data_IF_456499610600
#
_entry.id   IF_456499610600
#
_cell.length_a   1.000
_cell.length_b   1.000
_cell.length_c   1.000
_cell.angle_alpha   90.00
_cell.angle_beta   90.00
_cell.angle_gamma   90.00
#
_symmetry.space_group_name_H-M   'P 1'
#
loop_
_entity.id
_entity.type
_entity.pdbx_description
1 polymer ?
#
# COMPACT_ATOMS: atom_id res chain seq x y z
N UNK A 1 30.65 -16.58 -28.56
CA UNK A 1 28.48 -16.84 -28.35
C UNK A 1 28.93 -16.92 -29.93
N UNK A 2 28.95 -17.86 -30.86
CA UNK A 2 28.41 -18.02 -32.21
C UNK A 2 26.91 -17.50 -32.79
N UNK A 3 26.84 -16.30 -33.17
CA UNK A 3 25.34 -16.26 -34.16
C UNK A 3 23.95 -16.55 -33.54
N UNK A 4 23.23 -16.12 -32.16
CA UNK A 4 22.20 -16.18 -31.73
C UNK A 4 21.17 -15.27 -32.67
N UNK A 5 22.14 -13.92 -32.74
CA UNK A 5 21.53 -12.99 -32.70
C UNK A 5 21.35 -12.68 -34.44
N UNK A 6 20.78 -11.98 -35.42
CA UNK A 6 21.04 -11.46 -36.97
C UNK A 6 20.91 -9.90 -36.82
N UNK A 7 21.74 -9.51 -36.79
CA UNK A 7 22.31 -7.64 -36.90
C UNK A 7 21.95 -7.46 -38.15
N UNK A 8 20.49 -6.33 -38.32
CA UNK A 8 19.76 -5.77 -39.27
C UNK A 8 19.83 -4.26 -39.14
N UNK A 9 20.01 -3.70 -40.01
CA UNK A 9 19.60 -1.95 -39.58
C UNK A 9 18.39 -1.51 -39.46
N UNK A 10 18.34 -0.94 -38.39
CA UNK A 10 17.10 -0.81 -37.83
C UNK A 10 16.19 -0.30 -38.40
N UNK A 11 16.00 0.18 -39.59
CA UNK A 11 14.83 0.69 -40.59
C UNK A 11 14.32 -1.02 -40.70
N UNK A 12 15.19 -1.91 -41.25
CA UNK A 12 14.18 -3.13 -41.52
C UNK A 12 13.09 -3.76 -40.29
N UNK A 13 13.05 -2.93 -38.78
CA UNK A 13 12.01 -3.26 -37.74
C UNK A 13 11.63 -2.20 -37.83
N UNK A 14 10.98 -1.05 -38.93
CA UNK A 14 10.42 -0.45 -38.76
C UNK A 14 8.41 -0.47 -38.56
N UNK A 15 8.01 -1.52 -39.32
CA UNK A 15 6.73 -2.37 -39.09
C UNK A 15 6.75 -2.67 -37.68
N UNK A 16 7.80 -3.20 -37.11
CA UNK A 16 7.91 -4.03 -35.97
C UNK A 16 7.92 -3.08 -34.52
N UNK A 17 8.16 -2.19 -34.67
CA UNK A 17 7.75 -0.93 -33.43
C UNK A 17 6.76 -0.67 -33.14
N UNK A 18 6.02 -0.69 -31.50
CA UNK A 18 4.65 -0.11 -31.41
C UNK A 18 5.09 1.16 -31.23
N UNK A 19 3.44 1.18 -31.19
CA UNK A 19 2.77 2.55 -31.51
C UNK A 19 3.52 3.73 -30.29
N UNK A 20 3.27 3.09 -29.04
CA UNK A 20 4.02 3.50 -27.82
C UNK A 20 5.33 3.95 -27.81
N UNK A 21 6.09 3.60 -28.18
CA UNK A 21 7.44 3.43 -28.18
C UNK A 21 8.49 4.61 -28.55
N UNK A 22 9.09 5.01 -27.94
CA UNK A 22 10.64 5.98 -28.70
C UNK A 22 10.73 5.30 -30.08
N UNK A 23 11.12 4.16 -30.41
CA UNK A 23 11.50 3.99 -31.28
C UNK A 23 10.58 3.90 -32.31
N UNK A 24 9.69 3.33 -32.22
CA UNK A 24 8.65 4.07 -33.39
C UNK A 24 8.79 5.09 -33.94
N UNK A 25 8.89 6.22 -32.89
CA UNK A 25 9.40 7.61 -33.29
C UNK A 25 9.94 8.13 -33.59
N UNK A 26 11.51 7.72 -32.99
CA UNK A 26 12.60 8.22 -33.68
C UNK A 26 13.19 7.31 -34.46
N UNK A 27 12.76 5.88 -34.86
CA UNK A 27 14.06 4.83 -35.56
C UNK A 27 14.52 5.67 -37.35
N UNK A 28 13.99 6.74 -37.46
CA UNK A 28 13.89 7.33 -38.86
C UNK A 28 15.28 8.29 -38.32
N UNK A 29 15.47 9.19 -37.52
CA UNK A 29 16.60 9.81 -37.08
C UNK A 29 18.24 9.00 -37.28
N UNK A 30 17.98 7.49 -37.43
CA UNK A 30 19.42 7.09 -36.98
C UNK A 30 19.51 6.34 -38.98
N UNK A 31 20.70 6.38 -39.02
CA UNK A 31 21.33 5.75 -40.71
C UNK A 31 21.34 4.02 -40.51
N UNK A 32 21.40 3.76 -41.67
CA UNK A 32 21.39 2.18 -41.61
C UNK A 32 22.90 1.39 -41.35
N UNK A 33 23.98 2.60 -40.60
CA UNK A 33 25.01 1.63 -40.02
C UNK A 33 24.63 1.91 -38.49
N UNK A 34 23.41 2.40 -37.95
CA UNK A 34 23.13 1.67 -36.85
C UNK A 34 21.93 0.30 -36.62
N UNK A 35 22.34 -0.36 -35.99
CA UNK A 35 22.06 -1.94 -36.22
C UNK A 35 21.05 -2.30 -35.02
N UNK A 36 20.12 -3.17 -35.27
CA UNK A 36 19.48 -4.12 -34.34
C UNK A 36 20.02 -5.40 -34.26
N UNK A 37 20.12 -5.74 -32.94
CA UNK A 37 20.58 -7.35 -32.58
C UNK A 37 18.94 -7.99 -32.74
N UNK A 38 18.78 -8.73 -33.93
CA UNK A 38 17.46 -9.39 -33.79
C UNK A 38 17.43 -11.05 -33.91
N UNK A 39 16.35 -11.03 -33.11
CA UNK A 39 16.24 -12.72 -32.46
C UNK A 39 14.84 -13.15 -32.44
N UNK A 40 14.62 -14.25 -33.15
CA UNK A 40 13.28 -15.10 -33.54
C UNK A 40 12.84 -16.41 -32.77
N UNK A 41 11.97 -15.92 -32.10
CA UNK A 41 11.58 -17.21 -31.19
C UNK A 41 11.90 -16.94 -29.20
N UNK A 42 11.67 -17.88 -28.78
CA UNK A 42 11.88 -17.83 -27.26
C UNK A 42 13.73 -17.71 -26.99
N UNK A 43 14.35 -17.07 -25.62
CA UNK A 43 15.31 -16.84 -25.91
C UNK A 43 15.53 -17.01 -24.32
N UNK A 44 16.50 -17.55 -23.95
CA UNK A 44 17.40 -17.79 -22.66
C UNK A 44 18.46 -17.30 -22.43
N UNK A 45 18.87 -16.15 -21.40
CA UNK A 45 20.52 -16.15 -20.97
C UNK A 45 20.56 -16.14 -19.45
N UNK A 46 21.91 -16.69 -19.07
CA UNK A 46 22.38 -16.53 -17.52
C UNK A 46 22.55 -14.79 -17.48
N UNK A 47 23.06 -14.06 -18.45
CA UNK A 47 22.84 -12.23 -18.07
C UNK A 47 23.15 -11.91 -19.43
N UNK A 48 22.59 -10.24 -20.07
CA UNK A 48 22.63 -9.24 -20.26
C UNK A 48 22.99 -8.15 -20.38
N UNK A 49 24.36 -7.74 -20.73
CA UNK A 49 24.49 -6.43 -20.27
C UNK A 49 23.84 -5.71 -21.77
N UNK A 50 23.41 -5.02 -21.23
CA UNK A 50 22.84 -3.16 -21.58
C UNK A 50 24.09 -2.12 -22.01
N UNK A 51 25.22 -2.13 -21.89
CA UNK A 51 26.12 -1.11 -21.79
C UNK A 51 26.44 -0.60 -23.81
N UNK A 52 26.76 -0.05 -23.93
CA UNK A 52 26.89 0.13 -25.79
C UNK A 52 28.37 -0.37 -25.41
N UNK A 53 29.28 0.07 -24.94
CA UNK A 53 30.47 -0.40 -24.98
C UNK A 53 30.46 -2.28 -25.07
N UNK A 54 29.89 -2.77 -24.45
CA UNK A 54 29.98 -4.48 -23.92
C UNK A 54 29.05 -5.00 -24.46
N UNK A 55 27.64 -4.54 -24.62
CA UNK A 55 26.87 -6.03 -24.80
C UNK A 55 27.03 -6.91 -26.18
N UNK A 56 27.71 -6.29 -27.32
CA UNK A 56 28.16 -6.95 -28.55
C UNK A 56 29.11 -6.72 -28.77
N UNK A 57 30.17 -7.60 -28.07
CA UNK A 57 31.80 -7.08 -28.27
C UNK A 57 32.67 -7.23 -29.65
N UNK A 58 31.67 -7.70 -30.37
CA UNK A 58 31.94 -8.17 -32.26
C UNK A 58 31.17 -7.16 -32.64
N UNK A 59 30.09 -6.46 -32.45
CA UNK A 59 29.23 -5.64 -33.37
C UNK A 59 28.77 -4.17 -32.32
N UNK A 60 29.63 -2.84 -32.74
CA UNK A 60 29.78 -1.93 -32.07
C UNK A 60 28.45 -1.13 -32.70
N UNK A 61 28.03 -1.38 -33.09
CA UNK A 61 26.93 0.08 -33.62
C UNK A 61 25.64 -0.76 -33.44
N UNK A 62 25.80 -1.30 -32.60
CA UNK A 62 24.10 -2.04 -31.72
C UNK A 62 23.96 -0.97 -31.12
N UNK A 63 22.28 -0.50 -31.15
CA UNK A 63 21.40 0.48 -30.41
C UNK A 63 20.46 -0.23 -29.69
N UNK A 64 19.95 -1.09 -30.29
CA UNK A 64 18.34 -2.35 -29.50
C UNK A 64 18.70 -3.49 -29.62
N UNK A 65 18.53 -3.99 -29.04
CA UNK A 65 17.93 -5.69 -29.04
C UNK A 65 16.57 -6.46 -29.36
N UNK A 66 16.27 -6.78 -30.73
CA UNK A 66 14.78 -7.54 -30.65
C UNK A 66 14.88 -8.48 -30.32
N UNK A 67 13.63 -8.83 -29.58
CA UNK A 67 13.51 -10.40 -29.57
C UNK A 67 11.85 -10.26 -29.69
N UNK A 68 11.98 -11.10 -30.97
CA UNK A 68 10.51 -11.57 -31.59
C UNK A 68 10.47 -12.98 -30.37
N UNK A 69 9.93 -13.31 -29.48
CA UNK A 69 9.72 -14.05 -28.41
C UNK A 69 9.30 -13.74 -27.25
N UNK A 70 9.68 -14.71 -26.18
CA UNK A 70 10.04 -14.98 -24.59
C UNK A 70 11.07 -14.96 -24.45
N UNK A 71 11.66 -13.59 -23.83
CA UNK A 71 12.79 -13.42 -22.82
C UNK A 71 13.17 -13.98 -21.61
N UNK A 72 13.72 -14.95 -21.14
CA UNK A 72 14.15 -15.00 -19.69
C UNK A 72 16.04 -15.03 -19.52
N UNK A 73 15.84 -14.06 -18.51
CA UNK A 73 17.41 -14.27 -18.36
C UNK A 73 17.72 -13.96 -16.89
N UNK A 74 18.48 -14.33 -16.17
CA UNK A 74 18.73 -14.09 -14.77
C UNK A 74 19.05 -13.00 -14.32
N UNK A 75 20.21 -11.93 -15.08
CA UNK A 75 20.47 -10.78 -14.65
C UNK A 75 20.78 -9.51 -15.36
N UNK A 76 19.92 -9.00 -16.05
CA UNK A 76 19.75 -8.26 -16.82
C UNK A 76 19.99 -6.31 -16.43
N UNK A 77 21.32 -5.86 -16.81
CA UNK A 77 21.96 -4.54 -16.27
C UNK A 77 22.77 -3.67 -17.45
N UNK A 78 22.71 -2.41 -16.98
CA UNK A 78 24.15 -1.79 -17.53
C UNK A 78 24.75 -0.38 -16.58
N UNK A 79 25.91 -0.18 -16.54
CA UNK A 79 26.04 0.73 -15.93
C UNK A 79 26.11 2.49 -16.21
N UNK A 80 26.34 2.15 -17.72
CA UNK A 80 25.88 3.40 -18.36
C UNK A 80 24.61 4.17 -17.96
N UNK A 81 24.30 5.05 -17.42
CA UNK A 81 23.07 5.33 -17.07
C UNK A 81 22.62 6.60 -18.37
N UNK A 82 23.64 7.42 -18.79
CA UNK A 82 23.36 8.82 -19.76
C UNK A 82 22.75 8.25 -21.06
N UNK A 83 22.80 6.37 -21.13
CA UNK A 83 22.32 6.25 -22.41
C UNK A 83 22.79 4.63 -22.72
N UNK A 84 22.19 3.95 -22.66
CA UNK A 84 22.36 2.26 -23.29
C UNK A 84 21.32 1.78 -24.33
N UNK A 85 22.10 0.32 -24.37
CA UNK A 85 20.72 -0.36 -25.67
C UNK A 85 19.56 -0.89 -25.18
N UNK A 86 18.86 -0.19 -25.94
CA UNK A 86 17.68 -0.55 -26.22
C UNK A 86 16.86 -1.93 -25.80
N UNK A 87 15.67 -2.53 -25.26
CA UNK A 87 15.46 -3.60 -25.54
C UNK A 87 14.15 -4.01 -25.76
N UNK A 88 13.31 -4.36 -26.82
CA UNK A 88 12.38 -4.91 -26.88
C UNK A 88 12.20 -6.16 -27.10
N UNK A 89 11.28 -6.75 -26.21
CA UNK A 89 10.94 -7.86 -26.41
C UNK A 89 8.85 -8.09 -26.44
N UNK A 90 8.82 -8.85 -27.78
CA UNK A 90 7.40 -9.06 -27.91
C UNK A 90 5.75 -10.01 -27.08
N UNK A 91 7.13 -11.11 -26.21
CA UNK A 91 6.24 -11.99 -25.42
C UNK A 91 6.55 -11.70 -23.98
N UNK A 92 7.13 -12.28 -23.12
CA UNK A 92 7.07 -12.01 -21.63
C UNK A 92 8.23 -12.29 -21.72
N UNK A 93 8.96 -11.04 -20.55
CA UNK A 93 10.23 -11.03 -20.05
C UNK A 93 10.43 -11.83 -18.57
N UNK A 94 10.89 -12.42 -18.21
CA UNK A 94 11.21 -13.21 -16.85
C UNK A 94 12.73 -12.82 -16.34
N UNK A 95 12.97 -12.30 -15.59
CA UNK A 95 14.10 -11.57 -14.80
C UNK A 95 14.43 -12.31 -13.40
N UNK A 96 15.53 -12.57 -13.39
CA UNK A 96 15.89 -12.83 -11.51
C UNK A 96 16.20 -11.48 -10.99
N UNK A 97 17.16 -10.73 -11.53
CA UNK A 97 17.31 -9.40 -11.48
C UNK A 97 17.68 -8.47 -12.85
N UNK A 98 17.08 -7.27 -12.51
CA UNK A 98 17.17 -5.75 -13.45
C UNK A 98 17.46 -4.70 -12.76
N UNK A 99 18.63 -4.47 -12.93
CA UNK A 99 19.14 -2.71 -12.39
C UNK A 99 19.63 -1.82 -14.22
N UNK A 100 18.87 -1.51 -14.34
CA UNK A 100 18.87 -0.35 -15.68
C UNK A 100 18.93 1.23 -15.54
N UNK A 101 19.20 1.64 -16.66
CA UNK A 101 18.65 3.29 -16.62
C UNK A 101 19.35 3.64 -18.39
N UNK A 102 18.19 4.86 -18.43
CA UNK A 102 19.28 5.48 -20.15
C UNK A 102 18.74 5.17 -20.90
N UNK A 103 17.89 3.85 -21.30
CA UNK A 103 17.32 3.64 -21.72
C UNK A 103 15.72 2.96 -21.67
N UNK A 104 15.00 2.90 -23.21
CA UNK A 104 13.80 1.99 -23.35
C UNK A 104 14.05 0.40 -23.34
N UNK A 105 13.55 0.31 -22.01
CA UNK A 105 12.89 -1.18 -22.39
C UNK A 105 11.27 -1.22 -22.65
N UNK A 106 10.86 -2.57 -23.71
CA UNK A 106 9.42 -2.36 -24.18
C UNK A 106 9.35 -4.11 -23.93
N UNK A 107 8.40 -4.11 -23.40
CA UNK A 107 7.49 -5.74 -22.53
C UNK A 107 6.21 -5.36 -23.53
N UNK A 108 6.15 -6.32 -24.49
CA UNK A 108 4.43 -6.57 -25.15
C UNK A 108 3.37 -7.61 -23.94
N UNK A 109 4.12 -7.98 -23.63
CA UNK A 109 3.78 -9.44 -22.45
C UNK A 109 4.17 -8.90 -21.01
N UNK A 110 4.07 -9.85 -20.00
CA UNK A 110 4.23 -10.12 -18.37
C UNK A 110 5.62 -9.03 -18.50
N UNK A 111 6.03 -8.87 -17.52
CA UNK A 111 7.29 -8.86 -17.07
C UNK A 111 7.22 -8.95 -15.15
N UNK A 112 8.08 -10.37 -15.28
CA UNK A 112 8.15 -10.88 -13.83
C UNK A 112 9.41 -11.15 -13.29
N UNK A 113 10.14 -10.38 -12.53
CA UNK A 113 11.19 -10.21 -11.67
C UNK A 113 11.32 -10.78 -10.41
N UNK A 114 12.16 -12.09 -10.26
CA UNK A 114 12.33 -13.06 -8.79
C UNK A 114 12.88 -12.14 -7.99
N UNK A 115 13.54 -11.30 -8.05
CA UNK A 115 14.17 -10.43 -6.76
C UNK A 115 14.08 -9.19 -7.06
N UNK A 116 14.82 -8.33 -7.89
CA UNK A 116 15.29 -6.44 -7.92
C UNK A 116 14.89 -6.31 -9.02
N UNK A 117 13.92 -5.24 -9.11
CA UNK A 117 13.57 -4.18 -10.32
C UNK A 117 14.04 -3.31 -9.88
N UNK A 118 15.21 -2.29 -10.70
CA UNK A 118 15.74 -1.13 -10.45
C UNK A 118 15.57 -0.39 -11.33
N UNK A 119 15.38 0.66 -11.67
CA UNK A 119 15.53 1.87 -13.08
C UNK A 119 16.25 2.96 -11.72
N UNK A 120 16.95 3.32 -12.79
CA UNK A 120 18.02 4.91 -11.99
C UNK A 120 17.71 5.79 -13.64
N UNK A 121 18.02 6.89 -13.55
CA UNK A 121 18.29 8.42 -14.45
C UNK A 121 17.02 8.12 -15.22
N UNK A 122 16.59 9.57 -15.07
CA UNK A 122 15.30 10.17 -15.61
C UNK A 122 15.18 10.05 -17.28
N UNK A 123 16.39 9.38 -17.87
CA UNK A 123 16.63 9.74 -19.27
C UNK A 123 15.89 8.29 -20.11
N UNK A 124 15.76 7.45 -19.04
CA UNK A 124 14.96 6.44 -19.61
C UNK A 124 13.39 5.38 -18.72
N UNK A 125 13.21 4.38 -19.82
CA UNK A 125 11.58 3.91 -19.21
C UNK A 125 11.48 2.39 -19.63
N UNK A 126 10.97 2.03 -18.65
CA UNK A 126 10.47 0.63 -18.92
C UNK A 126 8.87 0.60 -19.06
N UNK A 127 8.64 0.12 -20.42
CA UNK A 127 7.20 -0.11 -20.64
C UNK A 127 6.72 -1.47 -20.56
N UNK A 128 5.43 -2.12 -19.65
CA UNK A 128 4.87 -3.34 -19.90
C UNK A 128 3.44 -2.99 -20.10
N UNK A 129 3.22 -4.03 -21.25
CA UNK A 129 1.69 -4.25 -21.49
C UNK A 129 0.84 -5.04 -20.73
N UNK A 130 1.36 -5.96 -20.38
CA UNK A 130 1.05 -6.68 -19.24
C UNK A 130 0.93 -6.62 -17.98
N UNK A 131 1.16 -7.66 -17.27
CA UNK A 131 1.29 -7.24 -15.85
C UNK A 131 2.74 -6.92 -15.54
N UNK A 132 2.78 -6.91 -13.63
CA UNK A 132 4.15 -6.64 -14.06
C UNK A 132 4.35 -7.30 -12.40
N UNK A 133 5.16 -7.72 -11.87
CA UNK A 133 5.57 -8.48 -10.59
C UNK A 133 7.08 -8.65 -9.94
N UNK A 134 7.25 -7.79 -9.15
CA UNK A 134 8.41 -7.82 -9.03
C UNK A 134 8.92 -8.03 -7.19
N UNK A 135 9.36 -9.04 -6.64
CA UNK A 135 9.91 -8.88 -4.84
C UNK A 135 10.71 -7.36 -4.26
N UNK A 136 11.18 -7.12 -5.19
CA UNK A 136 11.49 -5.62 -4.53
C UNK A 136 11.59 -4.62 -5.59
N UNK A 137 10.77 -3.23 -5.78
CA UNK A 137 11.03 -2.21 -6.72
C UNK A 137 11.96 -1.30 -5.69
N UNK A 138 12.81 -0.62 -6.35
CA UNK A 138 13.61 0.24 -6.16
C UNK A 138 13.77 1.42 -6.91
N UNK A 139 12.97 2.32 -6.47
CA UNK A 139 13.11 3.53 -7.31
C UNK A 139 13.91 4.26 -6.72
N UNK A 140 14.59 4.90 -7.98
CA UNK A 140 16.03 5.79 -8.06
C UNK A 140 15.79 6.33 -9.60
N UNK A 141 16.39 7.80 -8.80
CA UNK A 141 16.49 9.14 -9.81
C UNK A 141 15.75 9.21 -11.42
N UNK A 142 14.33 8.88 -10.96
CA UNK A 142 12.83 9.19 -11.61
C UNK A 142 12.74 8.07 -12.89
N UNK A 143 13.46 7.29 -12.54
CA UNK A 143 13.43 6.42 -14.17
C UNK A 143 11.68 5.63 -14.28
N UNK A 144 11.24 6.28 -15.39
CA UNK A 144 9.51 5.92 -15.42
C UNK A 144 9.35 4.68 -15.73
N UNK A 145 8.57 3.84 -14.88
CA UNK A 145 8.16 2.16 -15.43
C UNK A 145 6.52 2.54 -15.35
N UNK A 146 6.17 1.95 -16.76
CA UNK A 146 4.47 2.05 -16.88
C UNK A 146 4.17 0.79 -17.22
N UNK A 147 2.98 0.51 -16.65
CA UNK A 147 2.12 -0.83 -16.67
C UNK A 147 1.13 -0.64 -16.97
N UNK A 148 0.35 -1.24 -18.34
CA UNK A 148 -1.01 -1.21 -18.24
C UNK A 148 -1.83 -2.55 -17.59
N UNK A 149 -1.39 -3.26 -17.38
CA UNK A 149 -1.55 -4.74 -16.77
C UNK A 149 -1.52 -3.97 -14.76
N UNK A 150 -1.76 -4.98 -14.30
CA UNK A 150 -1.82 -4.77 -12.73
C UNK A 150 -0.08 -5.07 -12.27
N UNK A 151 -0.04 -4.51 -11.38
CA UNK A 151 0.92 -4.22 -10.27
C UNK A 151 0.61 -4.93 -9.30
N UNK A 152 1.93 -5.92 -9.07
CA UNK A 152 2.22 -6.71 -7.99
C UNK A 152 4.02 -6.78 -7.24
N UNK A 153 3.92 -5.75 -6.42
CA UNK A 153 4.79 -5.69 -5.71
C UNK A 153 5.08 -6.16 -4.42
N UNK A 154 5.66 -7.01 -3.77
CA UNK A 154 6.12 -7.33 -2.62
C UNK A 154 6.76 -6.06 -1.38
N UNK A 155 8.01 -5.69 -1.82
CA UNK A 155 8.29 -4.13 -1.44
C UNK A 155 8.78 -3.57 -2.57
N UNK A 156 8.25 -1.56 -2.02
CA UNK A 156 8.66 -1.16 -2.96
C UNK A 156 9.68 -0.34 -1.64
N UNK A 157 10.83 0.43 -2.51
CA UNK A 157 11.75 0.78 -2.18
C UNK A 157 12.18 2.64 -2.77
N UNK A 158 12.32 3.60 -1.90
CA UNK A 158 12.90 4.45 -2.54
C UNK A 158 14.11 5.56 -1.87
N UNK A 159 15.12 5.16 -2.56
CA UNK A 159 16.33 5.38 -1.85
C UNK A 159 16.83 6.94 -1.94
N UNK A 160 16.34 7.91 -2.61
CA UNK A 160 16.21 9.21 -1.93
C UNK A 160 15.98 9.47 -0.62
N UNK A 161 15.24 8.81 0.06
CA UNK A 161 14.27 9.12 1.13
C UNK A 161 14.39 8.08 2.16
N UNK A 162 15.44 6.95 2.18
CA UNK A 162 15.92 6.00 2.76
C UNK A 162 14.55 5.37 3.43
N UNK A 163 13.59 5.14 2.64
CA UNK A 163 12.32 4.44 3.35
C UNK A 163 11.70 3.82 2.31
N UNK A 164 10.99 2.97 2.68
CA UNK A 164 9.94 1.50 2.10
C UNK A 164 8.69 1.04 2.31
N UNK A 165 7.91 0.50 1.44
CA UNK A 165 6.86 -0.08 1.79
C UNK A 165 6.75 -1.70 1.63
N UNK A 166 6.61 -2.16 2.74
CA UNK A 166 6.75 -4.03 2.69
C UNK A 166 5.36 -4.52 2.72
N UNK A 167 4.65 -5.15 1.75
CA UNK A 167 3.27 -5.12 2.06
C UNK A 167 2.87 -5.02 3.00
N UNK A 168 2.51 -3.19 2.78
CA UNK A 168 1.68 -2.49 3.56
C UNK A 168 2.45 -1.59 4.67
N UNK A 169 3.71 -2.30 4.94
CA UNK A 169 4.18 -2.07 6.16
C UNK A 169 5.83 -0.97 6.37
N UNK A 170 5.44 0.35 6.64
CA UNK A 170 6.47 0.85 6.55
C UNK A 170 8.07 0.03 6.89
N UNK A 171 9.01 -0.28 6.13
CA UNK A 171 10.65 -0.53 6.05
C UNK A 171 11.16 0.02 5.60
N UNK A 172 12.29 0.25 6.73
CA UNK A 172 13.73 1.30 6.50
C UNK A 172 14.38 0.18 5.02
N UNK A 173 15.05 1.61 3.93
CA UNK A 173 16.04 0.66 3.32
C UNK A 173 17.03 -0.44 3.68
N UNK A 174 17.34 -0.07 4.66
CA UNK A 174 18.80 -1.27 5.58
C UNK A 174 18.18 -2.28 5.74
N UNK A 175 17.02 -2.37 5.90
CA UNK A 175 16.55 -3.81 6.10
C UNK A 175 16.28 -4.61 5.23
N UNK A 176 15.99 -4.02 3.86
CA UNK A 176 15.82 -4.88 2.97
C UNK A 176 17.00 -4.67 1.72
N UNK A 177 17.96 -4.02 1.73
CA UNK A 177 19.18 -3.89 0.71
C UNK A 177 20.51 -4.23 1.66
N UNK A 178 21.34 -5.25 1.05
CA UNK A 178 22.48 -5.16 1.76
C UNK A 178 23.41 -3.82 1.60
N UNK A 179 23.89 -3.73 2.75
CA UNK A 179 25.04 -2.77 3.40
C UNK A 179 26.01 -2.26 2.30
N UNK A 180 26.41 -3.37 1.60
CA UNK A 180 27.55 -2.99 0.62
C UNK A 180 26.88 -1.94 -0.71
N UNK A 181 25.25 -1.96 -1.13
CA UNK A 181 24.85 -0.69 -1.61
C UNK A 181 25.05 0.36 -1.49
N UNK A 182 25.34 0.80 -0.28
CA UNK A 182 25.56 2.06 0.04
C UNK A 182 26.64 2.56 0.45
N UNK A 183 27.18 3.44 -0.38
CA UNK A 183 28.49 4.12 0.04
C UNK A 183 28.69 5.41 1.18
N UNK A 184 29.18 5.49 2.12
CA UNK A 184 29.66 7.10 2.90
C UNK A 184 30.60 7.77 2.37
N UNK A 185 29.17 8.93 2.17
CA UNK A 185 29.64 10.02 1.10
C UNK A 185 30.32 11.13 2.57
N UNK A 186 29.67 10.60 3.52
CA UNK A 186 30.42 11.77 4.50
C UNK A 186 29.81 11.02 6.39
N UNK A 187 30.61 11.26 7.08
CA UNK A 187 29.96 10.89 8.71
C UNK A 187 29.06 10.86 9.02
N UNK A 188 28.13 10.93 8.63
CA UNK A 188 26.50 10.89 9.08
C UNK A 188 25.55 10.39 8.15
N UNK A 189 25.94 10.26 6.54
CA UNK A 189 24.86 10.13 5.61
C UNK A 189 25.61 8.62 4.66
N UNK A 190 25.08 7.77 4.76
CA UNK A 190 25.08 6.79 3.50
C UNK A 190 24.20 6.89 2.55
N UNK A 191 24.58 7.05 1.06
CA UNK A 191 24.13 6.95 0.04
C UNK A 191 23.76 5.82 -0.74
N UNK A 192 22.83 5.36 -1.38
CA UNK A 192 22.21 4.43 -2.27
C UNK A 192 23.37 4.53 -3.34
N UNK A 193 23.83 3.63 -4.07
CA UNK A 193 24.66 3.39 -5.23
C UNK A 193 24.14 2.63 -5.63
N UNK A 194 23.55 2.91 -7.30
CA UNK A 194 23.22 1.92 -8.48
C UNK A 194 24.28 1.33 -8.79
N UNK A 195 25.49 2.19 -8.85
CA UNK A 195 27.26 1.17 -9.54
C UNK A 195 26.95 0.19 -8.55
N UNK A 196 26.72 0.34 -7.57
CA UNK A 196 27.33 -0.89 -6.46
C UNK A 196 26.62 -2.36 -6.74
N UNK A 197 24.91 -1.82 -6.56
CA UNK A 197 23.65 -2.72 -6.86
C UNK A 197 24.14 -3.36 -8.27
N UNK A 198 24.34 -2.47 -9.38
CA UNK A 198 25.14 -3.84 -10.29
C UNK A 198 25.86 -4.26 -10.52
N UNK A 199 27.33 -4.41 -9.78
CA UNK A 199 27.93 -4.80 -9.15
C UNK A 199 27.65 -6.28 -8.58
N UNK A 200 26.32 -6.02 -7.34
CA UNK A 200 26.69 -7.06 -6.73
C UNK A 200 25.48 -8.38 -7.56
N UNK A 201 24.64 -7.76 -8.44
CA UNK A 201 23.59 -8.33 -9.68
C UNK A 201 25.10 -9.18 -10.70
N UNK A 202 26.10 -8.06 -10.81
CA UNK A 202 27.21 -9.14 -12.08
C UNK A 202 27.53 -10.40 -11.26
N UNK A 203 27.92 -10.47 -9.69
CA UNK A 203 28.61 -10.90 -8.93
C UNK A 203 27.44 -12.55 -8.76
N UNK A 204 26.12 -12.31 -9.20
CA UNK A 204 24.84 -12.84 -8.98
C UNK A 204 25.12 -13.39 -7.78
N UNK A 205 25.47 -12.22 -6.73
CA UNK A 205 24.69 -12.25 -5.66
C UNK A 205 23.41 -11.37 -5.70
N UNK A 206 22.67 -12.09 -4.33
CA UNK A 206 21.86 -10.99 -4.16
C UNK A 206 22.08 -10.13 -3.20
N UNK A 207 21.56 -8.88 -3.63
CA UNK A 207 21.43 -7.42 -3.04
C UNK A 207 20.35 -7.23 -2.08
N UNK A 208 19.84 -8.34 -1.67
CA UNK A 208 18.31 -8.68 -0.84
C UNK A 208 18.56 -8.65 0.89
N UNK A 209 18.81 -8.39 1.74
CA UNK A 209 19.00 -9.02 2.61
C UNK A 209 17.83 -10.71 3.00
N UNK A 210 18.39 -11.18 3.91
CA UNK A 210 17.07 -12.36 3.86
C UNK A 210 16.21 -11.34 5.13
N UNK A 211 14.97 -10.80 4.12
CA UNK A 211 14.06 -10.60 5.41
C UNK A 211 13.54 -11.37 6.50
N UNK A 212 13.84 -11.29 7.14
CA UNK A 212 14.02 -12.32 8.29
C UNK A 212 12.44 -12.11 9.08
N UNK A 213 11.86 -13.62 9.45
CA UNK A 213 10.79 -13.91 10.52
C UNK A 213 10.26 -11.99 11.42
N UNK A 214 11.26 -11.39 11.44
CA UNK A 214 10.99 -10.76 12.78
C UNK A 214 10.10 -9.31 12.10
N UNK A 215 10.44 -9.07 11.13
CA UNK A 215 9.01 -8.27 10.39
C UNK A 215 7.62 -9.02 10.88
N UNK A 216 7.57 -10.54 10.90
CA UNK A 216 6.44 -11.67 10.87
C UNK A 216 5.88 -11.59 12.59
N UNK A 217 6.94 -11.31 13.61
CA UNK A 217 6.93 -11.92 14.91
C UNK A 217 6.01 -10.91 15.49
N UNK A 218 4.62 -11.14 15.98
CA UNK A 218 3.27 -10.65 16.65
C UNK A 218 3.79 -10.58 17.88
N UNK A 219 3.66 -9.42 18.59
CA UNK A 219 4.17 -9.37 19.87
C UNK A 219 2.78 -10.00 20.88
N UNK A 220 2.53 -10.95 22.07
CA UNK A 220 1.05 -11.34 22.57
C UNK A 220 0.44 -10.16 22.63
N UNK A 221 -0.94 -9.94 22.60
CA UNK A 221 -1.59 -8.63 22.47
C UNK A 221 -2.68 -9.04 23.29
N UNK A 222 -3.02 -8.42 24.35
CA UNK A 222 -4.37 -8.47 25.36
C UNK A 222 -5.32 -8.07 24.80
N UNK A 223 -6.62 -9.13 24.78
CA UNK A 223 -7.67 -8.94 23.83
C UNK A 223 -8.58 -8.40 25.04
N UNK A 224 -9.73 -7.58 24.35
CA UNK A 224 -10.54 -7.17 25.61
C UNK A 224 -11.68 -8.20 25.76
N UNK A 225 -11.95 -8.92 24.50
CA UNK A 225 -12.73 -10.03 24.95
C UNK A 225 -12.20 -11.35 24.53
N UNK A 226 -12.18 -11.96 25.90
CA UNK A 226 -11.53 -13.37 25.95
C UNK A 226 -12.23 -14.59 25.47
N UNK A 227 -13.57 -14.60 25.51
CA UNK A 227 -14.22 -15.64 25.09
C UNK A 227 -15.31 -15.32 24.52
N UNK A 228 -16.06 -15.81 23.26
CA UNK A 228 -17.15 -15.69 22.21
C UNK A 228 -18.58 -16.17 22.69
N UNK A 229 -18.98 -16.20 23.68
CA UNK A 229 -20.28 -16.76 24.04
C UNK A 229 -21.14 -15.51 24.10
N UNK A 230 -22.27 -15.49 23.60
CA UNK A 230 -23.41 -14.76 23.79
C UNK A 230 -23.92 -14.55 25.32
N UNK A 231 -23.09 -13.56 25.91
CA UNK A 231 -23.32 -13.50 27.31
C UNK A 231 -23.46 -12.27 27.93
N UNK A 232 -24.26 -12.19 29.48
CA UNK A 232 -24.25 -10.49 29.79
C UNK A 232 -23.14 -9.64 29.79
N UNK A 233 -21.84 -10.55 30.26
CA UNK A 233 -21.09 -9.72 30.38
C UNK A 233 -20.13 -9.06 29.02
N UNK A 234 -20.09 -10.19 27.80
CA UNK A 234 -19.99 -9.46 26.66
C UNK A 234 -20.85 -8.49 26.43
N UNK A 235 -22.40 -8.55 26.49
CA UNK A 235 -23.39 -7.59 26.05
C UNK A 235 -22.96 -6.22 26.67
N UNK A 236 -22.51 -6.10 28.18
CA UNK A 236 -22.05 -5.14 28.92
C UNK A 236 -20.74 -4.64 28.39
N UNK A 237 -20.16 -5.34 28.03
CA UNK A 237 -18.35 -4.85 27.41
C UNK A 237 -18.76 -4.24 26.10
N UNK A 238 -19.78 -4.83 25.49
CA UNK A 238 -20.05 -3.79 24.26
C UNK A 238 -20.45 -2.70 23.93
N UNK A 239 -20.96 -2.15 25.44
CA UNK A 239 -21.84 -0.47 25.66
C UNK A 239 -20.48 -0.01 26.43
N UNK A 240 -19.83 -1.09 26.68
CA UNK A 240 -18.48 -0.19 27.62
C UNK A 240 -17.11 0.37 26.21
N UNK A 241 -17.26 -0.27 25.17
CA UNK A 241 -16.22 -0.11 24.10
C UNK A 241 -15.95 1.02 23.65
N UNK A 242 -14.77 1.46 22.94
CA UNK A 242 -13.96 2.62 22.31
C UNK A 242 -14.81 2.87 21.12
N UNK A 243 -16.19 2.21 20.47
CA UNK A 243 -16.90 2.91 19.83
C UNK A 243 -18.06 3.79 20.52
N UNK A 244 -18.51 3.36 21.69
CA UNK A 244 -19.42 3.84 22.55
C UNK A 244 -18.91 4.83 23.06
N UNK A 245 -19.73 6.68 22.15
CA UNK A 245 -19.48 7.73 22.71
C UNK A 245 -20.29 8.13 23.52
N UNK A 246 -20.17 9.43 24.52
CA UNK A 246 -20.97 9.51 25.38
C UNK A 246 -21.98 10.67 24.69
N UNK A 247 -21.89 11.11 23.53
CA UNK A 247 -23.09 12.21 22.85
C UNK A 247 -24.47 11.02 22.23
N UNK A 248 -23.53 9.71 21.84
CA UNK A 248 -24.87 9.19 21.04
C UNK A 248 -25.14 7.90 21.92
N UNK A 249 -26.08 7.28 21.70
CA UNK A 249 -26.77 5.95 22.64
C UNK A 249 -26.32 4.47 21.71
N UNK A 250 -26.01 4.92 20.65
CA UNK A 250 -25.47 3.62 19.79
C UNK A 250 -24.13 3.81 18.68
N UNK A 251 -23.78 2.85 18.54
CA UNK A 251 -22.83 3.13 17.20
C UNK A 251 -23.50 1.56 16.38
N UNK A 252 -23.06 1.92 14.88
CA UNK A 252 -22.81 1.22 14.19
C UNK A 252 -22.02 0.79 12.93
N UNK A 253 -21.93 -0.43 12.11
CA UNK A 253 -20.77 -0.37 11.09
C UNK A 253 -21.19 -1.73 10.27
N UNK A 254 -20.61 -1.72 9.52
CA UNK A 254 -20.56 -2.63 7.94
C UNK A 254 -19.46 -3.17 8.61
N UNK A 255 -19.12 -4.87 8.66
CA UNK A 255 -17.83 -5.61 7.76
C UNK A 255 -18.37 -6.70 7.10
N UNK A 256 -17.67 -7.08 6.28
CA UNK A 256 -17.46 -8.38 5.69
C UNK A 256 -19.33 -8.57 5.35
N UNK A 257 -19.94 -7.21 4.79
CA UNK A 257 -21.67 -7.60 4.47
C UNK A 257 -22.34 -7.59 5.35
N UNK A 258 -21.59 -7.63 6.63
CA UNK A 258 -22.91 -7.62 7.57
C UNK A 258 -22.82 -6.46 8.71
N UNK A 259 -24.28 -5.97 8.62
CA UNK A 259 -24.22 -4.88 9.53
C UNK A 259 -24.34 -4.92 11.14
N UNK A 260 -23.69 -4.12 11.81
CA UNK A 260 -23.92 -4.26 13.18
C UNK A 260 -24.25 -3.09 14.13
N UNK A 261 -25.23 -3.05 14.78
CA UNK A 261 -25.48 -1.46 15.80
C UNK A 261 -25.70 -2.25 17.07
N UNK A 262 -24.80 -1.61 18.04
CA UNK A 262 -24.91 -2.01 19.61
C UNK A 262 -25.75 -0.64 20.38
N UNK A 263 -26.19 -0.87 20.77
CA UNK A 263 -27.30 0.37 21.74
C UNK A 263 -27.38 0.36 22.92
N UNK A 264 -27.35 1.26 23.47
CA UNK A 264 -28.08 1.90 25.07
C UNK A 264 -29.50 1.47 25.50
N UNK A 265 -29.22 1.54 26.53
CA UNK A 265 -30.91 1.60 27.16
C UNK A 265 -31.21 3.60 27.33
N UNK A 266 -32.06 3.77 26.10
CA UNK A 266 -32.58 5.31 25.79
C UNK A 266 -33.57 5.44 25.65
N UNK A 267 -34.61 6.43 25.82
CA UNK A 267 -35.32 7.29 25.13
C UNK A 267 -35.30 7.54 24.02
N UNK A 268 -35.84 7.29 22.97
CA UNK A 268 -35.59 8.13 21.88
C UNK A 268 -36.16 9.43 21.59
N UNK A 269 -36.16 9.84 20.41
CA UNK A 269 -36.88 11.68 19.73
C UNK A 269 -38.47 11.00 19.86
N UNK A 270 -38.92 9.95 19.76
CA UNK A 270 -40.69 9.99 19.59
C UNK A 270 -40.91 9.24 20.97
N UNK A 271 -40.18 9.16 21.90
CA UNK A 271 -40.76 8.81 23.72
C UNK A 271 -40.79 7.63 23.70
N UNK A 272 -39.99 6.72 22.72
CA UNK A 272 -39.97 5.38 23.32
C UNK A 272 -38.88 4.94 23.63
N UNK A 273 -38.91 3.83 24.96
CA UNK A 273 -37.64 3.53 25.80
C UNK A 273 -37.48 2.35 24.71
N UNK A 274 -35.82 2.20 24.43
CA UNK A 274 -34.88 1.62 24.19
C UNK A 274 -34.25 0.58 25.05
N UNK A 275 -34.58 -0.59 24.73
CA UNK A 275 -33.59 -1.59 25.18
C UNK A 275 -31.90 -1.31 24.79
N UNK A 276 -31.42 -1.85 26.00
CA UNK A 276 -29.54 -2.39 25.84
C UNK A 276 -29.94 -3.58 24.56
N UNK A 277 -29.58 -3.31 23.60
CA UNK A 277 -29.67 -4.43 22.64
C UNK A 277 -28.33 -4.39 21.50
N UNK A 278 -27.95 -5.55 21.15
CA UNK A 278 -27.07 -6.00 19.78
C UNK A 278 -27.67 -6.61 18.42
N UNK A 279 -28.05 -5.28 17.60
CA UNK A 279 -28.70 -5.82 16.69
C UNK A 279 -27.61 -6.28 15.40
N UNK A 280 -27.76 -7.29 14.17
CA UNK A 280 -26.69 -7.68 13.69
C UNK A 280 -27.66 -8.15 12.46
N UNK A 281 -27.26 -7.70 11.01
CA UNK A 281 -27.91 -8.48 9.63
C UNK A 281 -26.98 -8.69 8.82
N UNK A 282 -27.34 -9.76 8.36
CA UNK A 282 -26.40 -10.41 7.44
C UNK A 282 -27.58 -10.32 5.64
N UNK A 283 -26.59 -11.46 4.85
CA UNK A 283 -27.29 -11.28 3.72
C UNK A 283 -28.50 -12.41 4.15
N UNK A 284 -28.55 -12.99 4.85
CA UNK A 284 -29.91 -14.39 4.73
C UNK A 284 -30.74 -13.58 5.80
N UNK A 285 -30.46 -13.14 7.18
CA UNK A 285 -31.08 -13.01 8.48
C UNK A 285 -31.12 -11.72 9.09
N UNK A 286 -31.82 -11.33 9.58
CA UNK A 286 -31.69 -10.09 11.04
C UNK A 286 -31.84 -10.92 12.15
N UNK A 287 -30.95 -10.76 13.90
CA UNK A 287 -30.67 -10.82 14.86
C UNK A 287 -30.78 -9.88 15.69
N UNK A 288 -31.67 -9.99 16.76
CA UNK A 288 -31.46 -8.68 17.64
C UNK A 288 -31.71 -9.47 18.69
N UNK A 289 -30.68 -8.86 19.78
CA UNK A 289 -30.14 -9.74 20.83
C UNK A 289 -30.49 -8.77 21.95
N UNK A 290 -30.93 -8.67 22.86
CA UNK A 290 -31.24 -7.44 23.98
C UNK A 290 -31.03 -8.36 25.54
N UNK A 291 -30.73 -7.23 26.69
CA UNK A 291 -30.46 -7.86 28.07
C UNK A 291 -31.59 -7.68 29.16
N UNK A 292 -32.53 -8.59 29.15
CA UNK A 292 -33.60 -8.37 29.91
C UNK A 292 -33.18 -7.48 31.18
N UNK A 293 -34.64 -6.92 32.14
CA UNK A 293 -34.16 -6.10 33.10
C UNK A 293 -33.94 -7.28 34.55
N UNK A 294 -33.87 -8.24 34.73
CA UNK A 294 -33.19 -9.60 35.19
C UNK A 294 -32.50 -10.26 34.74
N UNK A 295 -31.30 -9.81 33.71
CA UNK A 295 -29.85 -10.36 33.09
C UNK A 295 -30.30 -11.43 32.08
N UNK A 296 -31.40 -11.26 32.17
CA UNK A 296 -31.37 -13.05 30.49
C UNK A 296 -31.34 -12.30 29.43
N UNK A 297 -31.07 -13.15 28.52
CA UNK A 297 -30.80 -12.45 27.09
C UNK A 297 -31.43 -13.34 26.36
N UNK A 298 -32.18 -12.46 25.97
CA UNK A 298 -33.74 -12.44 24.80
C UNK A 298 -32.60 -12.32 23.48
N UNK A 299 -32.81 -13.67 22.39
CA UNK A 299 -32.15 -13.84 20.83
C UNK A 299 -33.46 -14.10 20.30
N UNK A 300 -33.99 -13.07 18.94
CA UNK A 300 -34.98 -12.87 17.88
C UNK A 300 -34.06 -12.99 16.80
N UNK A 301 -34.71 -14.17 15.85
CA UNK A 301 -34.50 -14.32 14.18
C UNK A 301 -35.26 -13.96 13.41
N UNK A 302 -35.34 -13.14 12.21
CA UNK A 302 -36.61 -13.04 10.80
C UNK A 302 -35.20 -13.27 9.88
N UNK A 303 -35.91 -13.35 8.73
CA UNK A 303 -35.17 -13.67 7.22
C UNK A 303 -35.07 -12.47 6.83
N UNK A 304 -34.81 -12.21 5.50
CA UNK A 304 -34.06 -10.91 5.27
C UNK A 304 -35.72 -10.63 3.94
N UNK A 305 -36.60 -11.40 3.94
CA UNK A 305 -37.77 -11.42 2.79
C UNK A 305 -39.08 -10.73 3.88
N UNK A 306 -39.73 -9.48 2.55
CA UNK A 306 -40.42 -9.08 3.05
C UNK A 306 -41.48 -9.69 3.84
N UNK A 307 -42.28 -9.13 4.55
CA UNK A 307 -43.27 -9.90 5.65
C UNK A 307 -42.68 -11.24 6.52
N UNK A 308 -41.61 -11.23 6.64
CA UNK A 308 -41.31 -12.68 7.75
C UNK A 308 -41.01 -11.71 9.39
N UNK A 309 -41.91 -12.72 10.01
CA UNK A 309 -41.83 -12.66 11.24
C UNK A 309 -40.95 -12.73 12.34
N UNK A 310 -40.64 -12.43 13.62
CA UNK A 310 -39.56 -12.54 14.36
C UNK A 310 -39.91 -13.58 15.48
N UNK A 311 -38.82 -14.88 14.98
CA UNK A 311 -38.38 -15.96 15.88
C UNK A 311 -37.84 -15.86 16.86
N UNK A 312 -38.32 -16.11 18.40
CA UNK A 312 -37.67 -16.39 19.13
C UNK A 312 -36.83 -17.71 19.17
N UNK A 313 -35.44 -17.59 19.10
CA UNK A 313 -34.66 -18.51 19.09
C UNK A 313 -33.89 -18.86 20.82
N UNK A 314 -33.87 -18.08 21.60
CA UNK A 314 -33.10 -18.02 22.89
C UNK A 314 -32.55 -19.41 23.71
N UNK A 315 -34.13 -20.34 23.30
CA UNK A 315 -33.76 -22.16 23.69
C UNK A 315 -33.02 -22.67 22.69
N UNK A 316 -32.60 -21.85 21.49
CA UNK A 316 -32.11 -22.82 20.78
C UNK A 316 -30.68 -23.56 20.85
N UNK A 317 -29.98 -24.83 20.27
CA UNK A 317 -29.11 -25.45 20.71
C UNK A 317 -27.30 -24.44 20.30
N UNK A 318 -26.82 -25.24 20.72
CA UNK A 318 -25.34 -24.31 20.03
C UNK A 318 -25.19 -24.83 18.34
N UNK A 319 -25.92 -25.79 18.28
CA UNK A 319 -25.33 -26.71 16.43
C UNK A 319 -26.37 -25.42 16.14
N UNK A 320 -27.42 -24.82 16.25
CA UNK A 320 -28.37 -24.15 15.89
C UNK A 320 -28.32 -22.84 15.20
N UNK A 321 -27.45 -22.08 16.13
CA UNK A 321 -26.94 -21.02 16.47
C UNK A 321 -25.70 -20.54 15.95
N UNK A 322 -24.92 -21.84 14.86
CA UNK A 322 -23.90 -21.55 14.28
C UNK A 322 -23.84 -20.31 13.71
N UNK A 323 -25.20 -19.62 12.45
CA UNK A 323 -24.82 -18.48 11.90
C UNK A 323 -24.61 -17.24 12.83
N UNK A 324 -25.29 -17.65 13.59
CA UNK A 324 -25.26 -16.32 14.53
C UNK A 324 -23.82 -16.24 15.65
N UNK A 325 -23.37 -17.33 15.86
CA UNK A 325 -21.98 -17.53 16.43
C UNK A 325 -20.86 -16.78 15.80
N UNK A 326 -21.05 -16.86 13.97
CA UNK A 326 -20.08 -16.14 13.01
C UNK A 326 -20.14 -14.86 13.18
N UNK A 327 -20.87 -14.20 13.45
CA UNK A 327 -21.93 -13.10 13.23
C UNK A 327 -21.35 -12.31 13.99
N UNK A 328 -21.29 -12.91 15.44
CA UNK A 328 -21.42 -12.76 17.09
C UNK A 328 -19.59 -12.74 17.33
N UNK A 329 -19.09 -13.74 16.71
CA UNK A 329 -17.58 -13.55 16.89
C UNK A 329 -17.20 -12.63 16.01
N UNK A 330 -17.15 -12.32 15.12
CA UNK A 330 -16.81 -11.12 13.84
C UNK A 330 -17.15 -10.00 14.82
N UNK A 331 -18.34 -9.46 15.31
CA UNK A 331 -18.69 -8.39 16.10
C UNK A 331 -17.20 -7.91 17.36
N UNK A 332 -17.69 -8.97 18.25
CA UNK A 332 -16.42 -8.86 19.02
C UNK A 332 -15.04 -9.46 18.40
N UNK A 333 -14.61 -9.58 17.31
CA UNK A 333 -13.16 -9.78 16.83
C UNK A 333 -13.42 -8.07 16.44
N UNK A 334 -13.78 -7.38 16.21
CA UNK A 334 -14.07 -6.14 15.42
C UNK A 334 -13.39 -5.18 16.26
N UNK A 335 -14.41 -5.17 17.22
CA UNK A 335 -14.68 -4.31 18.35
C UNK A 335 -12.97 -4.96 19.65
N UNK A 336 -12.43 -6.42 19.65
CA UNK A 336 -11.21 -6.22 20.22
C UNK A 336 -9.96 -5.30 19.41
N UNK A 337 -10.44 -5.20 17.80
CA UNK A 337 -9.07 -4.65 17.02
C UNK A 337 -9.24 -3.26 17.17
N UNK A 338 -11.14 -2.66 17.36
CA UNK A 338 -11.14 -1.46 17.68
C UNK A 338 -10.05 -1.02 19.29
N UNK A 339 -10.63 -1.77 20.28
CA UNK A 339 -9.62 -1.33 21.60
C UNK A 339 -8.10 -2.10 21.44
N UNK A 340 -7.72 -2.42 20.54
CA UNK A 340 -6.15 -2.50 20.62
C UNK A 340 -5.95 -1.64 19.76
N UNK A 341 -6.53 -0.59 18.77
CA UNK A 341 -5.56 0.39 17.89
C UNK A 341 -5.85 1.67 17.68
N UNK A 342 -7.39 1.80 18.29
CA UNK A 342 -8.05 3.19 18.41
C UNK A 342 -7.96 4.27 19.39
N UNK A 343 -7.21 3.47 20.80
CA UNK A 343 -6.74 3.82 21.58
C UNK A 343 -5.06 5.04 21.45
N UNK A 344 -4.51 3.65 20.26
CA UNK A 344 -3.21 4.38 20.38
C UNK A 344 -2.85 5.34 19.95
N UNK A 345 -3.59 6.47 19.57
CA UNK A 345 -3.03 7.72 19.09
C UNK A 345 -4.00 8.87 20.15
N UNK A 346 -2.92 9.48 21.28
CA UNK A 346 -3.70 10.37 22.44
C UNK A 346 -4.67 11.83 21.53
N UNK A 347 -5.70 11.86 21.74
CA UNK A 347 -6.52 12.75 21.26
C UNK A 347 -5.89 14.14 21.44
N UNK A 348 -5.47 14.59 22.14
CA UNK A 348 -5.09 15.82 23.03
C UNK A 348 -3.06 16.02 21.68
N UNK A 349 -2.61 14.82 21.44
CA UNK A 349 -1.44 15.20 20.67
C UNK A 349 -1.78 15.47 19.27
N UNK A 350 -2.85 14.88 18.53
CA UNK A 350 -3.21 15.11 17.11
C UNK A 350 -4.18 16.72 16.97
N UNK A 351 -4.60 17.28 18.55
CA UNK A 351 -4.76 18.53 18.59
C UNK A 351 -3.76 19.26 18.97
N UNK A 352 -2.88 19.32 19.51
CA UNK A 352 -1.65 20.24 19.73
C UNK A 352 -0.75 20.28 18.37
N UNK A 353 -0.85 19.37 17.33
CA UNK A 353 -0.39 19.06 16.02
C UNK A 353 -1.04 20.65 15.33
N UNK A 354 -2.57 20.20 15.16
CA UNK A 354 -3.41 20.40 14.50
C UNK A 354 -3.83 22.04 14.77
N UNK A 355 -2.96 22.36 15.75
CA UNK A 355 -3.24 23.77 16.49
C UNK A 355 -2.06 24.54 16.57
N UNK A 356 -1.20 23.97 16.03
CA UNK A 356 0.38 24.53 16.10
C UNK A 356 0.66 25.31 15.03
N UNK A 357 1.06 26.58 15.36
CA UNK A 357 0.98 27.94 14.45
C UNK A 357 1.90 27.35 13.11
N UNK A 358 2.75 26.80 13.20
CA UNK A 358 3.34 26.70 11.60
C UNK A 358 1.88 25.59 10.84
N UNK A 359 1.48 25.05 11.45
CA UNK A 359 0.21 23.90 10.96
C UNK A 359 -0.81 25.06 10.65
N UNK A 360 -1.18 26.17 11.37
CA UNK A 360 -2.21 27.07 11.19
C UNK A 360 -1.80 28.15 9.80
N UNK A 361 -0.79 28.48 9.78
CA UNK A 361 -0.51 29.23 8.86
C UNK A 361 -0.50 28.73 7.26
N UNK A 362 -0.57 27.27 7.30
CA UNK A 362 -0.13 26.56 6.47
C UNK A 362 -1.71 26.80 5.47
N UNK A 363 -2.80 26.99 6.27
CA UNK A 363 -4.26 26.97 5.77
C UNK A 363 -4.53 28.77 5.55
N UNK A 364 -3.64 29.84 5.46
CA UNK A 364 -3.68 30.93 5.51
C UNK A 364 -3.05 31.13 4.00
N UNK A 365 -2.65 30.06 3.20
CA UNK A 365 -1.97 30.88 1.55
C UNK A 365 -3.16 30.19 0.99
N UNK A 366 -3.63 30.53 -0.03
CA UNK A 366 -4.34 30.19 -1.04
C UNK A 366 -4.01 29.26 -1.99
N UNK A 367 -3.17 28.54 -1.90
CA UNK A 367 -1.91 27.70 -3.03
C UNK A 367 -2.64 25.91 -2.24
N UNK A 368 -2.40 25.83 -3.64
CA UNK A 368 -3.10 24.31 -3.71
C UNK A 368 -2.09 22.76 -3.18
N UNK A 369 -0.91 23.09 -2.31
CA UNK A 369 -0.34 22.17 -1.47
C UNK A 369 0.05 22.67 -0.23
N UNK A 370 -0.88 22.06 0.72
CA UNK A 370 -0.67 22.83 1.96
C UNK A 370 -0.40 21.71 3.39
N UNK A 371 0.54 20.92 2.70
CA UNK A 371 1.31 19.91 3.56
C UNK A 371 2.94 19.67 3.64
N UNK A 372 3.46 18.94 4.32
CA UNK A 372 4.55 18.82 4.88
C UNK A 372 5.30 17.31 4.14
N UNK A 373 6.33 17.35 3.27
CA UNK A 373 6.66 16.25 2.50
C UNK A 373 8.14 15.99 3.58
N UNK A 374 8.40 14.61 4.07
CA UNK A 374 9.48 14.25 4.61
C UNK A 374 10.75 14.01 4.08
N UNK A 375 10.39 13.86 2.31
CA UNK A 375 11.43 13.19 1.98
C UNK A 375 10.37 11.82 0.69
N UNK A 376 9.58 11.17 2.19
CA UNK A 376 9.40 10.42 1.67
C UNK A 376 7.44 10.22 1.30
N UNK A 377 6.88 10.96 2.42
CA UNK A 377 5.35 10.95 2.71
C UNK A 377 5.20 11.97 2.71
N UNK A 378 4.12 12.28 2.51
CA UNK A 378 3.28 13.53 2.15
C UNK A 378 2.30 13.67 3.56
N UNK A 379 1.87 14.59 3.93
CA UNK A 379 1.55 14.83 5.17
C UNK A 379 0.51 16.35 5.35
N UNK A 380 -0.88 16.02 5.18
CA UNK A 380 -1.40 17.15 5.02
C UNK A 380 -2.42 17.16 5.82
N UNK A 381 -3.10 18.30 6.23
CA UNK A 381 -3.59 18.57 7.18
C UNK A 381 -5.24 19.20 6.98
N UNK A 382 -6.20 18.82 7.71
CA UNK A 382 -7.86 19.27 7.70
C UNK A 382 -8.14 20.04 8.99
N UNK A 383 -8.36 21.47 9.33
CA UNK A 383 -8.87 22.09 10.55
C UNK A 383 -10.76 21.40 10.40
N UNK A 384 -11.30 21.59 11.46
CA UNK A 384 -12.57 21.27 11.95
C UNK A 384 -13.29 21.99 10.76
N UNK A 385 -14.07 21.99 10.20
CA UNK A 385 -14.93 23.44 9.78
C UNK A 385 -16.34 22.73 9.58
N UNK A 386 -17.44 23.48 9.01
CA UNK A 386 -18.59 23.05 8.56
C UNK A 386 -18.68 23.37 6.83
N UNK A 387 -19.16 22.43 6.36
CA UNK A 387 -18.97 22.84 4.42
C UNK A 387 -20.18 23.29 4.19
N UNK A 388 -20.09 23.70 2.91
CA UNK A 388 -21.35 24.66 2.15
C UNK A 388 -23.00 23.99 2.38
N UNK A 389 -22.80 22.71 2.36
CA UNK A 389 -24.10 22.05 2.34
C UNK A 389 -24.76 21.37 4.02
N UNK A 390 -23.34 22.21 5.03
CA UNK A 390 -24.02 22.15 6.73
C UNK A 390 -23.57 20.80 7.03
N UNK A 391 -22.64 20.08 6.45
CA UNK A 391 -22.11 19.19 6.76
C UNK A 391 -20.82 18.99 8.32
N UNK A 392 -20.53 18.78 9.33
CA UNK A 392 -19.59 18.83 9.82
C UNK A 392 -18.56 18.35 9.25
N UNK A 393 -17.22 18.28 9.13
CA UNK A 393 -16.27 18.33 8.63
C UNK A 393 -15.39 18.51 9.86
N UNK A 394 -14.83 17.13 10.94
CA UNK A 394 -13.84 16.77 11.25
C UNK A 394 -12.40 16.98 11.18
N UNK A 395 -11.33 17.66 12.12
CA UNK A 395 -10.23 17.48 11.71
C UNK A 395 -9.63 16.36 11.74
N UNK A 396 -8.91 16.56 10.67
CA UNK A 396 -8.35 15.34 10.08
C UNK A 396 -6.73 15.75 9.57
N UNK A 397 -5.87 14.64 9.71
CA UNK A 397 -4.47 14.67 9.37
C UNK A 397 -4.10 13.43 8.38
N UNK A 398 -3.30 13.90 7.05
CA UNK A 398 -3.35 12.60 6.15
C UNK A 398 -2.07 12.34 5.43
N UNK A 399 -1.87 10.94 5.81
CA UNK A 399 -0.61 10.52 5.36
C UNK A 399 -0.71 9.82 3.90
N UNK A 400 -0.35 10.22 3.33
CA UNK A 400 0.11 9.97 1.34
C UNK A 400 1.12 8.79 1.72
N UNK A 401 1.31 7.94 1.24
CA UNK A 401 2.53 6.43 1.63
C UNK A 401 3.06 5.94 -0.16
N UNK A 402 4.29 5.98 0.18
CA UNK A 402 5.17 6.01 -1.49
C UNK A 402 4.00 5.02 -2.87
N UNK A 403 3.37 3.85 -2.07
CA UNK A 403 2.50 3.25 -2.71
C UNK A 403 1.24 3.67 -3.18
N UNK A 404 1.25 5.21 -2.91
CA UNK A 404 -0.14 6.13 -3.37
C UNK A 404 -1.27 6.10 -2.03
N UNK A 405 -0.95 5.03 -1.18
CA UNK A 405 -2.29 5.13 -0.33
C UNK A 405 -2.37 5.89 0.63
N UNK A 406 -3.54 6.31 1.28
CA UNK A 406 -3.70 7.14 2.48
C UNK A 406 -4.10 6.87 4.02
N UNK A 407 -3.50 7.25 4.62
CA UNK A 407 -4.00 6.77 5.91
C UNK A 407 -4.28 8.73 6.82
N UNK A 408 -5.71 8.11 7.05
CA UNK A 408 -6.34 9.22 7.54
C UNK A 408 -6.74 9.13 9.12
N UNK A 409 -6.33 10.14 10.00
CA UNK A 409 -6.47 10.81 11.44
C UNK A 409 -7.76 11.66 11.70
N UNK A 410 -8.95 11.51 12.01
CA UNK A 410 -9.44 12.24 12.22
C UNK A 410 -10.23 12.37 14.40
N UNK A 411 -10.01 13.37 14.52
CA UNK A 411 -10.51 13.60 16.02
C UNK A 411 -11.91 13.48 15.96
N UNK A 412 -12.08 12.40 16.29
CA UNK A 412 -13.94 11.93 16.70
C UNK A 412 -14.35 12.48 17.60
N UNK A 413 -15.31 13.77 17.49
CA UNK A 413 -15.99 14.53 19.12
C UNK A 413 -15.24 14.53 19.83
N UNK A 414 -13.61 14.92 19.99
CA UNK A 414 -12.91 14.86 20.88
C UNK A 414 -12.96 13.72 21.84
N UNK A 415 -13.12 12.53 21.06
CA UNK A 415 -13.19 11.63 22.41
C UNK A 415 -11.94 10.62 21.75
N UNK A 416 -11.69 10.50 20.45
CA UNK A 416 -10.63 9.39 20.19
C UNK A 416 -9.93 9.94 18.80
N UNK A 417 -9.13 9.45 18.49
CA UNK A 417 -8.92 9.31 16.68
C UNK A 417 -9.16 8.48 16.04
N UNK A 418 -9.85 8.39 15.34
CA UNK A 418 -10.60 7.39 14.08
C UNK A 418 -9.39 7.37 13.20
N UNK A 419 -8.92 6.36 12.43
CA UNK A 419 -8.39 5.81 11.92
C UNK A 419 -8.89 5.45 10.49
N UNK A 420 -8.89 6.04 9.03
CA UNK A 420 -9.35 5.52 7.85
C UNK A 420 -8.32 4.88 6.87
N UNK A 421 -8.34 4.15 5.75
CA UNK A 421 -7.37 4.16 5.35
C UNK A 421 -8.22 4.20 3.82
N UNK A 422 -7.36 4.65 2.33
CA UNK A 422 -7.85 4.79 1.18
C UNK A 422 -6.91 4.02 0.74
N UNK A 423 -7.23 2.54 -0.31
CA UNK A 423 -5.98 2.19 -1.08
C UNK A 423 -5.45 3.31 -2.07
N UNK A 424 -4.39 2.99 -3.16
CA UNK A 424 -4.27 4.04 -4.35
C UNK A 424 -5.14 3.33 -5.27
N UNK A 425 -4.96 4.89 -5.95
CA UNK A 425 -6.15 5.43 -7.12
C UNK A 425 -7.54 4.60 -7.13
N UNK A 426 -7.93 5.10 -5.56
CA UNK A 426 -9.50 4.80 -5.68
C UNK A 426 -10.28 6.22 -4.71
N UNK A 427 -10.28 7.00 -5.11
CA UNK A 427 -10.43 8.47 -4.91
C UNK A 427 -12.22 8.13 -4.08
N UNK A 428 -12.17 8.53 -2.28
CA UNK A 428 -13.10 8.90 -1.95
C UNK A 428 -13.73 7.15 -1.44
N UNK A 429 -12.77 6.04 -1.48
CA UNK A 429 -13.56 4.66 -0.62
C UNK A 429 -12.54 5.13 0.34
N UNK A 430 -13.15 5.08 1.66
CA UNK A 430 -12.86 4.68 2.98
C UNK A 430 -12.83 3.65 3.29
N UNK A 431 -12.09 2.34 3.83
CA UNK A 431 -12.16 1.53 4.41
C UNK A 431 -11.63 1.72 5.59
N UNK A 432 -12.32 1.06 6.63
CA UNK A 432 -12.08 0.32 7.89
C UNK A 432 -12.31 -0.13 8.87
N UNK A 433 -12.08 -1.51 7.51
CA UNK A 433 -12.25 -3.12 8.12
C UNK A 433 -11.42 -3.06 9.99
N UNK A 434 -11.88 -3.76 10.19
CA UNK A 434 -11.89 -4.30 11.68
C UNK A 434 -11.19 -5.53 12.08
N UNK A 435 -11.40 -6.14 10.46
CA UNK A 435 -10.55 -7.56 10.46
C UNK A 435 -8.95 -7.43 9.64
N UNK A 436 -8.78 -6.04 9.48
CA UNK A 436 -7.35 -6.15 8.93
C UNK A 436 -6.55 -5.47 9.69
N UNK A 437 -6.04 -6.84 10.19
CA UNK A 437 -4.71 -6.18 10.96
C UNK A 437 -3.54 -5.82 10.20
N UNK A 438 -3.12 -6.20 9.26
CA UNK A 438 -1.67 -5.26 9.04
C UNK A 438 -2.28 -4.26 8.30
N UNK A 439 -3.27 -3.87 7.72
CA UNK A 439 -3.17 -2.16 7.76
C UNK A 439 -3.35 -1.49 9.33
N UNK A 440 -4.29 -2.06 10.44
CA UNK A 440 -3.75 -1.21 11.97
C UNK A 440 -2.54 -1.33 11.99
N UNK A 441 -1.51 -2.49 11.33
CA UNK A 441 -0.36 -2.36 12.42
C UNK A 441 0.71 -1.27 11.37
N UNK A 442 0.16 -1.57 10.16
CA UNK A 442 0.64 0.00 8.84
C UNK A 442 0.41 1.35 9.93
N UNK A 443 -0.58 1.84 9.75
CA UNK A 443 -1.24 2.66 10.43
C UNK A 443 -0.66 3.60 11.25
N UNK A 444 0.26 2.05 12.51
CA UNK A 444 0.50 2.27 13.77
C UNK A 444 1.81 3.14 13.58
N UNK A 445 2.48 2.17 12.39
CA UNK A 445 3.73 2.46 12.53
C UNK A 445 4.34 3.73 11.77
N UNK A 446 3.28 4.07 10.67
CA UNK A 446 3.06 5.49 10.28
C UNK A 446 3.03 6.29 10.82
N UNK A 447 1.79 6.73 11.58
CA UNK A 447 1.99 7.31 12.82
C UNK A 447 2.88 7.51 13.70
N UNK A 448 3.54 6.05 14.31
CA UNK A 448 4.72 6.91 15.08
C UNK A 448 5.99 7.29 14.20
N UNK A 449 6.03 7.30 12.82
CA UNK A 449 7.02 8.02 12.05
C UNK A 449 6.35 9.35 11.63
N UNK A 450 5.55 9.19 11.87
CA UNK A 450 4.97 10.67 11.62
C UNK A 450 4.84 12.10 12.77
N UNK A 451 5.01 11.55 13.87
CA UNK A 451 4.95 12.05 15.49
C UNK A 451 6.61 12.18 15.51
N UNK A 452 7.47 11.20 15.26
CA UNK A 452 8.53 11.39 14.93
C UNK A 452 9.72 12.87 14.41
N UNK A 453 8.88 12.34 13.06
CA UNK A 453 9.23 13.42 12.05
C UNK A 453 8.60 15.24 12.10
N UNK A 454 7.44 15.13 12.88
CA UNK A 454 6.68 16.62 13.36
C UNK A 454 7.39 17.38 14.58
N UNK A 455 7.24 16.36 15.46
CA UNK A 455 8.18 16.78 17.15
C UNK A 455 9.78 17.49 16.13
N UNK A 456 10.65 16.26 15.15
CA UNK A 456 11.57 17.31 14.93
C UNK A 456 11.42 18.63 14.28
N UNK A 457 10.61 18.72 13.37
CA UNK A 457 9.99 19.80 12.46
C UNK A 457 9.78 20.95 13.56
N UNK A 458 8.83 21.18 14.08
CA UNK A 458 8.07 21.84 15.32
C UNK A 458 9.59 21.99 15.93
N UNK A 459 10.30 21.38 16.63
CA UNK A 459 11.63 21.74 17.27
C UNK A 459 12.48 22.62 16.68
N UNK A 460 12.75 22.10 15.56
CA UNK A 460 13.41 22.88 14.76
C UNK A 460 12.97 24.55 13.99
N UNK A 461 11.16 24.48 13.96
CA UNK A 461 10.68 25.62 13.91
C UNK A 461 10.97 26.87 15.23
N UNK A 462 10.89 26.40 16.36
CA UNK A 462 11.17 27.22 17.65
C UNK A 462 12.64 27.90 17.78
N UNK A 463 13.35 27.47 17.04
CA UNK A 463 14.61 27.85 16.75
C UNK A 463 15.30 28.76 16.04
N UNK A 464 14.40 29.15 14.74
CA UNK A 464 14.57 29.48 13.80
C UNK A 464 14.50 31.58 13.88
#
# INVERSE_FOLDING_TARGET
>A
MSNLFRFIPISQLADKFPEGSWWAKFYQDFSDEQLAAYYEGDLTLPSLNLDWEQAFPQQKEVIIIFIDGNFTVDNLYNKETDGAIGLMVTGNLNAKNIAVGGQEIYVSGNLMVEEILCGTYNHGETIVIGDLSAAVLVQDDEYSIKVDGQKSIACLVNVWEGDGVFQELPVDIHEVLIDEVFLDMDEEDMEFSFCTLVNVIVERRSALKKVNETLTRKKPVHLYFTHNTINEENILKLTQCILMTDDKPSFDFQEQGVFFKVQLEHIDADGDERDLSVYMKDHRHHYYIWLEQDHSIGLLRRTIDEGSEWEDITEESQEQLAEISDCWTMLLTCINMAELYLRNIEVQYVQDILQHDVIQELYSEEEEDDGFWDGSKYYSFRNAHTDEDGDYLHARIEIKTPDEAYYFYTVDHGTYVSRHYQPPNQYGKQDMSFLDLRRWEASEQYFTRFKQFIDQKIEAGVNS
#
